data_IF_633414411056
#
_entry.id   IF_633414411056
#
_cell.length_a   1.000
_cell.length_b   1.000
_cell.length_c   1.000
_cell.angle_alpha   90.00
_cell.angle_beta   90.00
_cell.angle_gamma   90.00
#
_symmetry.space_group_name_H-M   'P 1'
#
loop_
_entity.id
_entity.type
_entity.pdbx_description
1 polymer ?
#
# COMPACT_ATOMS: atom_id res chain seq x y z
N UNK A 1 4.88 -12.49 -16.27
CA UNK A 1 4.69 -10.84 -15.30
C UNK A 1 5.67 -9.88 -15.95
N UNK A 2 6.89 -10.16 -15.68
CA UNK A 2 7.71 -8.77 -16.21
C UNK A 2 8.32 -8.36 -17.46
N UNK A 3 8.28 -9.58 -18.35
CA UNK A 3 8.43 -9.21 -19.89
C UNK A 3 6.84 -7.94 -20.02
N UNK A 4 5.60 -8.78 -20.19
CA UNK A 4 4.85 -8.63 -20.50
C UNK A 4 4.53 -6.73 -19.78
N UNK A 5 4.57 -6.68 -18.54
CA UNK A 5 4.99 -5.46 -17.94
C UNK A 5 5.87 -4.34 -18.58
N UNK A 6 7.00 -5.00 -19.11
CA UNK A 6 8.09 -4.08 -19.77
C UNK A 6 7.32 -3.53 -21.64
N UNK A 7 6.72 -4.71 -22.31
CA UNK A 7 6.26 -4.73 -23.39
C UNK A 7 4.98 -3.65 -23.25
N UNK A 8 3.83 -3.56 -22.12
CA UNK A 8 2.80 -2.79 -22.21
C UNK A 8 2.92 -1.23 -21.59
N UNK A 9 4.09 -1.46 -20.92
CA UNK A 9 4.58 0.68 -20.89
C UNK A 9 5.30 1.02 -21.94
N UNK A 10 5.59 0.35 -23.05
CA UNK A 10 5.99 0.73 -23.88
C UNK A 10 5.03 0.80 -24.84
N UNK A 11 4.17 -0.36 -25.19
CA UNK A 11 2.70 0.02 -25.90
C UNK A 11 1.81 1.00 -25.49
N UNK A 12 2.01 1.62 -24.31
CA UNK A 12 1.28 2.46 -24.00
C UNK A 12 1.48 3.97 -23.95
N UNK A 13 3.02 3.89 -24.60
CA UNK A 13 3.71 5.05 -25.05
C UNK A 13 5.01 5.66 -23.73
N UNK A 14 5.47 4.50 -23.06
CA UNK A 14 6.33 4.84 -21.65
C UNK A 14 7.55 4.45 -22.45
N UNK A 15 8.72 4.40 -21.92
CA UNK A 15 10.20 5.03 -22.31
C UNK A 15 11.28 3.82 -21.54
N UNK A 16 11.83 2.94 -22.06
CA UNK A 16 12.78 1.63 -21.06
C UNK A 16 13.79 3.03 -21.40
N UNK A 17 14.05 2.99 -19.93
CA UNK A 17 15.59 3.89 -19.51
C UNK A 17 16.58 3.39 -18.66
N UNK A 18 16.20 2.07 -18.44
CA UNK A 18 17.46 1.07 -17.96
C UNK A 18 16.71 -0.54 -18.52
N UNK A 19 17.12 -0.97 -19.45
CA UNK A 19 16.53 -2.30 -19.82
C UNK A 19 17.35 -3.23 -18.94
N UNK A 20 16.27 -4.02 -18.43
CA UNK A 20 16.51 -5.27 -17.30
C UNK A 20 16.52 -6.58 -18.26
N UNK A 21 15.79 -7.34 -17.96
CA UNK A 21 15.66 -9.00 -18.90
C UNK A 21 16.19 -10.43 -17.70
N UNK A 22 16.00 -11.17 -18.65
CA UNK A 22 15.69 -13.05 -18.19
C UNK A 22 17.25 -13.04 -18.09
N UNK A 23 17.91 -13.44 -17.16
CA UNK A 23 19.30 -14.04 -17.08
C UNK A 23 19.00 -14.80 -17.37
N UNK A 24 19.94 -15.68 -18.07
CA UNK A 24 20.56 -16.88 -18.63
C UNK A 24 21.81 -17.46 -18.46
N UNK A 25 22.18 -18.60 -18.59
CA UNK A 25 23.72 -19.32 -18.06
C UNK A 25 23.44 -19.96 -17.67
N UNK A 26 24.27 -20.38 -16.62
CA UNK A 26 24.71 -22.11 -15.71
C UNK A 26 24.05 -20.78 -14.32
N UNK A 27 23.10 -21.45 -13.70
CA UNK A 27 22.23 -21.41 -12.43
C UNK A 27 21.36 -20.26 -12.85
N UNK A 28 20.97 -20.52 -13.67
CA UNK A 28 19.81 -19.14 -13.88
C UNK A 28 18.23 -20.05 -15.32
N UNK A 29 18.69 -21.39 -15.37
CA UNK A 29 18.12 -22.39 -16.32
C UNK A 29 16.58 -21.96 -16.34
N UNK A 30 16.31 -21.59 -14.79
CA UNK A 30 15.42 -21.57 -14.47
C UNK A 30 13.99 -20.56 -15.12
N UNK A 31 14.58 -19.42 -15.81
CA UNK A 31 13.96 -18.31 -15.98
C UNK A 31 13.54 -17.04 -14.93
N UNK A 32 13.84 -17.98 -13.81
CA UNK A 32 13.06 -16.70 -12.62
C UNK A 32 13.61 -16.09 -11.89
N UNK A 33 15.09 -15.69 -12.80
CA UNK A 33 15.95 -14.99 -12.34
C UNK A 33 15.77 -13.27 -13.50
N UNK A 34 15.92 -12.07 -12.72
CA UNK A 34 15.91 -10.72 -13.98
C UNK A 34 16.55 -9.59 -13.22
N UNK A 35 16.84 -8.86 -14.46
CA UNK A 35 17.80 -7.95 -13.76
C UNK A 35 16.65 -6.63 -13.56
N UNK A 36 16.83 -5.34 -12.84
CA UNK A 36 15.75 -4.18 -12.63
C UNK A 36 15.94 -3.68 -13.73
N UNK A 37 14.29 -3.23 -14.01
CA UNK A 37 14.13 -2.36 -15.14
C UNK A 37 13.60 -0.96 -14.46
N UNK A 38 14.13 -0.21 -15.57
CA UNK A 38 13.79 1.45 -15.02
C UNK A 38 12.79 1.62 -16.37
N UNK A 39 11.53 2.22 -16.76
CA UNK A 39 10.82 3.23 -17.56
C UNK A 39 10.03 4.34 -16.98
N UNK A 40 10.34 5.27 -18.12
CA UNK A 40 9.30 6.28 -18.00
C UNK A 40 7.80 6.05 -17.88
N UNK A 41 6.92 6.81 -17.33
CA UNK A 41 5.56 6.60 -17.81
C UNK A 41 4.81 7.93 -16.94
N UNK A 42 3.43 7.44 -17.49
CA UNK A 42 2.26 8.33 -16.76
C UNK A 42 1.63 7.56 -15.84
N UNK A 43 1.06 8.35 -14.79
CA UNK A 43 0.22 7.72 -13.88
C UNK A 43 -1.39 7.24 -14.70
N UNK A 44 -1.49 7.47 -15.41
CA UNK A 44 -2.88 7.41 -16.22
C UNK A 44 -2.54 5.99 -16.67
N UNK A 45 -1.55 5.16 -17.50
CA UNK A 45 -0.68 4.32 -17.62
C UNK A 45 -1.52 2.87 -17.33
N UNK A 46 -2.01 1.97 -17.86
CA UNK A 46 -3.25 0.61 -17.39
C UNK A 46 -2.19 0.05 -16.45
N UNK A 47 -0.91 -0.16 -17.28
CA UNK A 47 0.28 -0.93 -16.72
C UNK A 47 0.57 0.07 -15.17
N UNK A 48 0.58 1.34 -14.95
CA UNK A 48 0.94 1.68 -13.68
C UNK A 48 -0.18 1.25 -12.47
N UNK A 49 -1.14 1.58 -13.29
CA UNK A 49 -2.19 1.38 -11.76
C UNK A 49 -2.27 -0.61 -11.64
N UNK A 50 -1.55 -1.40 -12.19
CA UNK A 50 -1.44 -2.91 -12.22
C UNK A 50 -0.47 -3.06 -11.12
N UNK A 51 -0.21 -3.94 -10.45
CA UNK A 51 0.32 -4.70 -9.41
C UNK A 51 1.16 -5.26 -10.31
N UNK A 52 2.32 -5.43 -10.37
CA UNK A 52 3.29 -5.88 -11.28
C UNK A 52 4.51 -6.82 -10.26
N UNK A 53 4.45 -7.79 -9.51
CA UNK A 53 5.14 -8.74 -8.96
C UNK A 53 6.31 -8.83 -9.61
N UNK A 54 7.30 -7.93 -9.45
CA UNK A 54 8.61 -7.95 -10.32
C UNK A 54 9.33 -6.47 -10.19
N UNK A 55 10.96 -7.09 -10.59
CA UNK A 55 11.77 -5.81 -10.23
C UNK A 55 11.53 -4.54 -11.30
N UNK A 56 10.46 -3.81 -11.61
CA UNK A 56 10.13 -2.72 -12.69
C UNK A 56 9.68 -1.71 -11.66
N UNK A 57 10.74 -0.39 -11.98
CA UNK A 57 10.53 0.80 -11.45
C UNK A 57 9.93 1.72 -12.21
N UNK A 58 8.83 2.59 -11.83
CA UNK A 58 8.43 3.38 -12.99
C UNK A 58 8.34 4.61 -12.19
N UNK A 59 8.82 5.59 -13.44
CA UNK A 59 9.58 7.05 -12.94
C UNK A 59 8.37 8.14 -13.69
N UNK A 60 7.58 8.25 -12.54
CA UNK A 60 6.55 9.26 -12.77
C UNK A 60 6.44 10.79 -12.68
N UNK A 61 6.40 11.60 -13.73
CA UNK A 61 6.75 12.95 -13.43
C UNK A 61 5.22 13.70 -13.48
N UNK A 62 5.34 14.26 -11.96
CA UNK A 62 4.05 15.18 -11.63
C UNK A 62 4.43 16.79 -11.73
N UNK A 63 3.86 17.55 -11.49
CA UNK A 63 3.34 19.05 -11.60
C UNK A 63 2.68 19.52 -10.17
N UNK A 64 3.01 21.11 -10.08
CA UNK A 64 2.30 21.62 -8.92
C UNK A 64 2.90 21.21 -7.73
N UNK A 65 1.68 21.35 -6.89
CA UNK A 65 2.45 20.95 -5.30
C UNK A 65 2.36 19.36 -4.91
N UNK A 66 2.89 19.10 -3.96
CA UNK A 66 3.13 17.68 -3.56
C UNK A 66 1.62 16.91 -3.35
N UNK A 67 0.66 17.88 -2.75
CA UNK A 67 -0.17 16.72 -2.81
C UNK A 67 -1.38 16.74 -4.19
N UNK A 68 -0.33 16.95 -5.59
CA UNK A 68 -0.63 16.04 -6.45
C UNK A 68 0.22 15.02 -6.44
N UNK A 69 1.28 14.96 -6.47
CA UNK A 69 1.87 13.77 -6.09
C UNK A 69 1.24 12.50 -5.20
N UNK A 70 0.95 12.73 -4.28
CA UNK A 70 -0.12 12.12 -2.82
C UNK A 70 -0.78 11.64 -3.88
N UNK A 71 -2.22 12.32 -4.60
CA UNK A 71 -2.79 11.86 -5.53
C UNK A 71 -2.61 11.42 -6.40
N UNK A 72 -1.94 11.04 -7.19
CA UNK A 72 -1.30 9.84 -7.61
C UNK A 72 -0.65 8.68 -7.08
N UNK A 73 -0.06 8.91 -5.93
CA UNK A 73 0.05 7.72 -4.90
C UNK A 73 -1.16 6.57 -4.38
N UNK A 74 -2.07 7.75 -4.27
CA UNK A 74 -3.15 7.17 -3.53
C UNK A 74 -4.65 6.55 -4.76
N UNK A 75 -4.25 6.59 -5.90
CA UNK A 75 -4.81 6.47 -7.24
C UNK A 75 -5.22 5.12 -7.29
N UNK A 76 -4.15 4.96 -6.73
CA UNK A 76 -4.27 3.39 -7.21
C UNK A 76 -5.04 2.41 -5.87
N UNK A 77 -5.61 1.08 -6.81
CA UNK A 77 -6.09 -0.15 -5.19
C UNK A 77 -5.49 -0.32 -4.24
N UNK A 78 -4.36 -0.48 -4.23
CA UNK A 78 -3.20 -0.61 -3.69
C UNK A 78 -2.43 0.33 -2.19
N UNK A 79 -2.80 -0.14 -0.97
CA UNK A 79 -2.02 0.63 -0.42
C UNK A 79 -1.52 0.02 0.86
N UNK A 80 -0.43 -0.73 0.58
CA UNK A 80 0.80 -1.20 1.41
C UNK A 80 1.82 -0.48 2.39
N UNK A 81 2.49 -0.08 1.27
CA UNK A 81 3.87 0.42 1.66
C UNK A 81 3.99 2.00 0.77
N UNK A 82 4.81 3.09 1.65
CA UNK A 82 4.68 4.20 0.61
C UNK A 82 6.06 4.87 1.34
N UNK A 83 7.13 6.16 0.76
CA UNK A 83 7.92 6.90 0.99
C UNK A 83 7.08 8.48 0.36
N UNK A 84 8.16 9.19 1.62
CA UNK A 84 8.17 10.73 0.77
C UNK A 84 9.79 11.01 1.47
N UNK A 85 10.72 11.33 -0.03
CA UNK A 85 12.05 12.03 0.26
C UNK A 85 11.30 13.46 0.37
N UNK A 86 11.46 14.46 1.35
CA UNK A 86 12.00 15.29 1.39
C UNK A 86 12.60 15.99 2.33
N UNK A 87 13.27 17.42 2.03
CA UNK A 87 13.57 17.81 3.43
C UNK A 87 12.89 19.30 3.98
N UNK A 88 11.51 19.26 3.30
CA UNK A 88 10.46 20.30 3.82
C UNK A 88 9.42 19.30 4.86
N UNK A 89 9.14 20.29 6.38
CA UNK A 89 8.84 19.38 7.35
C UNK A 89 7.27 19.67 7.18
N UNK A 90 6.96 20.79 6.28
CA UNK A 90 5.39 20.55 6.20
C UNK A 90 5.29 19.37 4.92
N UNK A 91 5.94 19.48 4.17
CA UNK A 91 5.57 17.99 3.34
C UNK A 91 5.66 16.41 3.73
N UNK A 92 6.82 16.89 4.98
CA UNK A 92 6.39 15.37 5.29
C UNK A 92 5.34 15.23 6.47
N UNK A 93 4.85 16.19 6.88
CA UNK A 93 3.94 16.26 8.16
C UNK A 93 2.04 16.10 6.91
N UNK A 94 2.16 17.00 6.26
CA UNK A 94 1.03 16.57 5.19
C UNK A 94 1.19 15.36 4.54
N UNK A 95 2.16 14.40 3.90
CA UNK A 95 2.49 13.46 3.68
C UNK A 95 1.88 12.43 4.62
N UNK A 96 1.89 12.42 6.32
CA UNK A 96 1.58 11.41 7.15
C UNK A 96 0.49 11.66 7.94
N UNK A 97 -0.23 12.93 7.46
CA UNK A 97 -1.33 13.35 7.81
C UNK A 97 -2.52 12.73 7.30
N UNK A 98 -3.83 12.51 7.99
CA UNK A 98 -5.04 11.86 7.54
C UNK A 98 -5.39 11.90 6.04
N UNK A 99 -4.69 12.97 5.39
CA UNK A 99 -5.39 13.87 4.07
C UNK A 99 -4.07 13.56 3.26
N UNK A 100 -3.16 12.51 3.70
CA UNK A 100 -2.00 12.20 3.01
C UNK A 100 -1.52 11.19 2.22
N UNK A 101 -0.79 10.24 2.96
CA UNK A 101 -0.98 8.84 2.12
C UNK A 101 -1.58 8.08 2.93
N UNK A 102 -2.15 7.37 1.67
CA UNK A 102 -3.26 5.86 1.61
C UNK A 102 -2.80 4.49 2.14
N UNK A 103 -1.67 4.46 3.05
CA UNK A 103 -0.96 3.38 3.12
C UNK A 103 -1.26 3.22 4.14
N UNK A 104 -0.75 1.63 4.29
CA UNK A 104 -0.28 0.94 6.02
C UNK A 104 0.99 1.87 6.51
N UNK A 105 2.03 2.05 5.77
CA UNK A 105 3.07 2.25 6.02
C UNK A 105 3.99 3.57 5.46
N UNK A 106 3.68 4.29 5.83
CA UNK A 106 4.46 5.62 5.40
C UNK A 106 5.48 6.21 5.83
N UNK A 107 6.58 6.12 5.05
CA UNK A 107 7.95 6.14 5.59
C UNK A 107 8.43 8.02 5.17
N UNK A 108 8.97 8.60 6.23
CA UNK A 108 10.42 10.03 5.52
C UNK A 108 11.57 9.51 5.24
N UNK A 109 12.00 9.81 4.30
CA UNK A 109 13.73 9.73 3.71
C UNK A 109 14.01 8.35 4.26
N UNK A 110 13.09 7.06 4.23
CA UNK A 110 13.62 5.70 4.12
C UNK A 110 12.97 5.20 2.99
N UNK A 111 13.12 3.97 2.45
CA UNK A 111 12.66 3.08 1.22
C UNK A 111 11.47 2.49 1.96
N UNK A 112 10.62 2.38 1.12
CA UNK A 112 9.23 1.50 1.28
C UNK A 112 9.88 0.14 2.08
N UNK A 113 10.50 -0.52 1.85
CA UNK A 113 10.80 -2.25 2.17
C UNK A 113 11.65 -1.85 3.38
N UNK A 114 10.77 -3.14 4.37
CA UNK A 114 11.49 -3.12 5.28
C UNK A 114 10.36 -2.62 6.41
N UNK A 115 9.81 -3.34 6.91
CA UNK A 115 9.47 -3.28 8.45
C UNK A 115 9.43 -3.25 9.41
N UNK A 116 10.12 -2.54 10.85
CA UNK A 116 10.33 -2.91 11.92
C UNK A 116 9.44 -4.14 12.91
N UNK A 117 9.86 -4.97 13.44
CA UNK A 117 8.97 -5.95 13.71
C UNK A 117 8.21 -5.54 15.22
N UNK A 118 8.18 -3.99 15.70
CA UNK A 118 8.00 -3.21 16.50
C UNK A 118 6.84 -2.93 15.98
N UNK A 119 7.12 -1.99 14.54
CA UNK A 119 5.73 -1.76 13.94
C UNK A 119 4.82 -2.39 13.34
N UNK A 120 3.59 -2.17 13.38
CA UNK A 120 2.19 -2.73 12.79
C UNK A 120 2.45 -2.96 11.48
N UNK A 121 2.46 -3.88 10.65
CA UNK A 121 2.88 -4.31 9.26
C UNK A 121 0.93 -4.34 8.76
N UNK A 122 0.85 -4.27 7.78
CA UNK A 122 -0.10 -4.30 6.86
C UNK A 122 -0.30 -2.78 5.80
N UNK A 123 -1.67 -3.69 5.36
CA UNK A 123 -2.00 -2.11 4.07
C UNK A 123 -3.50 -1.69 3.98
N UNK A 124 -3.59 -0.73 3.35
CA UNK A 124 -5.30 -0.11 3.22
C UNK A 124 -5.48 -0.64 2.30
N UNK A 125 -6.68 -0.35 1.56
CA UNK A 125 -7.68 -0.55 0.39
C UNK A 125 -7.51 -2.16 -0.09
N UNK A 126 -7.28 -2.51 -1.04
CA UNK A 126 -7.00 -4.14 -1.96
C UNK A 126 -5.92 -4.62 -1.09
N UNK A 127 -5.36 -3.86 -0.20
CA UNK A 127 -3.82 -4.77 0.16
C UNK A 127 -4.46 -5.00 1.93
N UNK A 128 -5.87 -4.91 2.16
CA UNK A 128 -6.28 -5.33 3.37
C UNK A 128 -6.03 -4.51 4.76
N UNK A 129 -6.82 -4.47 5.21
CA UNK A 129 -6.82 -3.23 6.91
C UNK A 129 -6.55 -3.93 7.87
N UNK A 130 -5.87 -5.43 8.09
CA UNK A 130 -5.23 -5.91 8.98
C UNK A 130 -4.13 -5.80 9.01
N UNK A 131 -3.28 -5.96 10.89
CA UNK A 131 -2.16 -5.38 10.81
C UNK A 131 -1.20 -6.54 11.44
N UNK A 132 0.00 -6.71 11.05
CA UNK A 132 0.61 -7.90 11.38
C UNK A 132 2.36 -7.23 12.20
N UNK A 133 2.47 -8.28 13.53
CA UNK A 133 3.33 -7.39 14.60
C UNK A 133 3.26 -6.12 14.91
N UNK A 134 3.89 -5.94 15.87
CA UNK A 134 3.58 -4.29 16.76
C UNK A 134 2.98 -4.83 17.90
N UNK A 135 2.51 -3.97 18.74
CA UNK A 135 2.15 -4.08 19.95
C UNK A 135 1.24 -4.37 20.13
N UNK A 136 -0.22 -4.43 19.30
CA UNK A 136 -1.81 -4.71 19.70
C UNK A 136 -1.78 -5.61 18.47
N UNK A 137 -1.20 -6.12 17.44
CA UNK A 137 -1.54 -7.36 16.36
C UNK A 137 -1.97 -8.66 16.60
N UNK A 138 -2.22 -8.72 17.94
CA UNK A 138 -2.24 -10.17 18.65
C UNK A 138 -4.26 -10.51 18.88
N UNK A 139 -4.26 -8.57 19.06
CA UNK A 139 -5.99 -8.62 18.63
C UNK A 139 -6.92 -8.85 17.36
N UNK A 140 -5.67 -8.88 16.57
CA UNK A 140 -6.51 -9.38 14.96
C UNK A 140 -6.80 -10.99 15.00
N UNK A 141 -6.13 -11.88 15.76
CA UNK A 141 -6.15 -13.19 15.47
C UNK A 141 -7.50 -13.33 17.09
N UNK A 142 -8.27 -12.50 17.28
CA UNK A 142 -9.12 -12.41 18.34
C UNK A 142 -10.07 -12.10 17.52
N UNK A 143 -11.46 -13.15 18.02
CA UNK A 143 -12.58 -12.77 17.72
C UNK A 143 -13.36 -12.04 19.07
N UNK A 144 -13.53 -10.98 18.28
CA UNK A 144 -14.59 -9.53 19.31
C UNK A 144 -15.77 -10.49 19.54
N UNK A 145 -16.50 -10.36 20.72
CA UNK A 145 -17.87 -10.35 20.93
C UNK A 145 -18.24 -10.25 22.40
N UNK A 146 -19.24 -9.14 22.06
CA UNK A 146 -20.51 -8.37 23.27
C UNK A 146 -20.90 -9.15 23.67
N UNK A 147 -20.81 -9.00 25.15
CA UNK A 147 -21.95 -10.08 25.93
C UNK A 147 -22.20 -9.17 26.82
N UNK A 148 -23.88 -9.25 26.82
CA UNK A 148 -24.55 -8.88 28.30
C UNK A 148 -25.21 -10.20 28.96
N UNK A 149 -25.38 -10.23 29.71
CA UNK A 149 -25.99 -11.20 31.13
C UNK A 149 -26.50 -10.55 31.65
N UNK A 150 -28.07 -11.02 32.08
CA UNK A 150 -29.55 -10.89 33.02
C UNK A 150 -29.47 -11.86 33.96
N UNK A 151 -29.16 -11.62 35.30
CA UNK A 151 -28.85 -12.41 36.43
C UNK A 151 -30.57 -12.13 36.94
N UNK A 152 -31.10 -11.33 36.35
CA UNK A 152 -32.84 -10.83 37.10
C UNK A 152 -33.62 -11.83 36.26
N UNK A 153 -35.41 -11.94 36.59
CA UNK A 153 -36.15 -12.47 36.45
C UNK A 153 -36.90 -11.67 35.55
N UNK A 154 -36.78 -10.55 35.13
CA UNK A 154 -37.44 -9.07 34.84
C UNK A 154 -36.44 -8.92 33.53
N UNK A 155 -37.05 -7.83 32.76
CA UNK A 155 -36.59 -7.74 31.57
C UNK A 155 -36.01 -6.24 32.03
N UNK A 156 -34.13 -5.71 31.66
CA UNK A 156 -34.91 -4.32 32.27
C UNK A 156 -34.56 -3.81 30.42
N UNK A 157 -35.42 -2.97 30.29
CA UNK A 157 -34.94 -2.28 28.87
C UNK A 157 -34.02 -1.26 28.99
N UNK A 158 -33.15 -1.34 27.92
CA UNK A 158 -32.35 -0.43 27.57
C UNK A 158 -32.49 1.39 27.79
N UNK A 159 -31.92 2.08 28.13
CA UNK A 159 -32.03 3.62 28.16
C UNK A 159 -33.62 4.59 28.58
N UNK A 160 -33.90 3.35 29.91
CA UNK A 160 -35.80 3.88 30.17
C UNK A 160 -36.44 3.98 29.18
N UNK A 161 -36.75 3.02 28.29
CA UNK A 161 -37.55 2.59 27.36
C UNK A 161 -38.69 1.82 28.03
N UNK A 162 -40.55 2.19 28.48
CA UNK A 162 -41.40 1.86 28.93
C UNK A 162 -42.19 1.18 27.45
N UNK A 163 -42.60 0.32 27.79
CA UNK A 163 -43.63 0.01 26.78
C UNK A 163 -45.14 -0.04 27.72
N UNK A 164 -46.16 0.65 27.27
CA UNK A 164 -47.29 0.75 27.58
C UNK A 164 -48.04 -0.53 26.66
N UNK A 165 -47.84 -1.30 28.23
CA UNK A 165 -49.00 -2.85 27.43
C UNK A 165 -50.00 -2.92 27.95
#
# INVERSE_FOLDING_TARGET
MYNKALEKVVAEGGKILVEGGVLSGEGYESGCYVKPAIAEAQNAFEIVQHETFAPVLYLIKYSGTVENAIDFQNGVAQGLSSAIMTNNLREAELFLSVVGSDCGIANVNIGTSGAEIGGAFGGEKETGGGRESGSDAWKIYMRRQTNTINYTTSLPLAQGIKFDL
#
